data_IF_719117295008
#
_entry.id   IF_719117295008
#
_cell.length_a   1.000
_cell.length_b   1.000
_cell.length_c   1.000
_cell.angle_alpha   90.00
_cell.angle_beta   90.00
_cell.angle_gamma   90.00
#
_symmetry.space_group_name_H-M   'P 1'
#
loop_
_entity.id
_entity.type
_entity.pdbx_description
1 polymer ?
#
# COMPACT_ATOMS: atom_id res chain seq x y z
N UNK A 1 -3.26 18.67 -29.25
CA UNK A 1 -2.78 17.94 -28.13
C UNK A 1 -4.13 17.40 -27.05
N UNK A 2 -5.21 17.07 -26.47
CA UNK A 2 -5.87 17.38 -25.31
C UNK A 2 -5.34 17.04 -24.26
N UNK A 3 -4.71 18.02 -23.51
CA UNK A 3 -4.36 18.53 -22.29
C UNK A 3 -5.01 17.70 -21.27
N UNK A 4 -4.21 16.08 -20.92
CA UNK A 4 -4.85 14.86 -19.54
C UNK A 4 -4.53 15.97 -18.44
N UNK A 5 -5.68 15.83 -17.33
CA UNK A 5 -5.90 16.61 -16.38
C UNK A 5 -4.85 16.30 -15.31
N UNK A 6 -3.77 16.89 -14.69
CA UNK A 6 -2.70 16.04 -13.55
C UNK A 6 -3.50 15.07 -13.00
N UNK A 7 -4.52 14.97 -12.55
CA UNK A 7 -5.33 13.56 -11.76
C UNK A 7 -5.41 12.47 -12.45
N UNK A 8 -5.41 12.52 -14.21
CA UNK A 8 -5.39 11.29 -15.15
C UNK A 8 -4.03 10.96 -14.99
N UNK A 9 -3.10 11.56 -15.20
CA UNK A 9 -1.24 11.06 -15.37
C UNK A 9 -1.00 10.78 -13.92
N UNK A 10 -1.33 11.20 -12.87
CA UNK A 10 -0.86 10.52 -11.62
C UNK A 10 -1.83 9.10 -11.70
N UNK A 11 -3.19 9.05 -11.89
CA UNK A 11 -3.53 7.74 -12.04
C UNK A 11 -3.00 6.91 -13.02
N UNK A 12 -2.37 7.12 -14.10
CA UNK A 12 -2.19 6.18 -14.98
C UNK A 12 -0.53 6.08 -14.32
N UNK A 13 0.40 6.90 -13.66
CA UNK A 13 1.71 6.18 -13.29
C UNK A 13 1.30 5.43 -12.29
N UNK A 14 -0.03 5.67 -11.22
CA UNK A 14 0.40 4.61 -9.99
C UNK A 14 -0.29 3.26 -10.31
N UNK A 15 -1.28 3.38 -11.65
CA UNK A 15 -1.35 2.06 -12.24
C UNK A 15 -0.79 1.05 -12.89
N UNK A 16 0.23 1.96 -13.40
CA UNK A 16 1.54 1.30 -14.13
C UNK A 16 2.93 0.64 -12.61
N UNK A 17 2.78 1.40 -12.20
CA UNK A 17 3.88 0.69 -10.78
C UNK A 17 3.02 -0.37 -10.07
N UNK A 18 1.50 -0.25 -10.17
CA UNK A 18 0.99 -1.23 -9.45
C UNK A 18 1.45 -2.60 -10.35
N UNK A 19 0.58 -2.74 -11.59
CA UNK A 19 0.99 -3.68 -12.64
C UNK A 19 2.51 -4.49 -12.59
N UNK A 20 3.98 -2.95 -12.65
CA UNK A 20 4.78 -3.36 -12.24
C UNK A 20 5.56 -4.32 -11.31
N UNK A 21 4.93 -4.15 -9.70
CA UNK A 21 5.12 -4.44 -8.59
C UNK A 21 4.84 -5.65 -8.54
N UNK A 22 3.32 -5.88 -9.24
CA UNK A 22 3.03 -7.34 -9.26
C UNK A 22 3.50 -8.09 -9.87
N UNK A 23 4.45 -8.03 -11.25
CA UNK A 23 5.15 -8.91 -11.90
C UNK A 23 6.23 -9.01 -11.23
N UNK A 24 7.00 -8.13 -10.45
CA UNK A 24 7.84 -8.26 -9.68
C UNK A 24 7.61 -9.15 -8.46
N UNK A 25 6.45 -9.39 -7.72
CA UNK A 25 6.09 -10.31 -6.91
C UNK A 25 5.96 -11.39 -7.57
N UNK A 26 5.37 -12.12 -8.79
CA UNK A 26 4.82 -13.29 -9.15
C UNK A 26 6.24 -13.63 -9.47
N UNK A 27 7.65 -12.65 -10.55
CA UNK A 27 8.52 -13.47 -10.57
C UNK A 27 9.80 -13.96 -9.68
N UNK A 28 9.53 -12.89 -8.56
CA UNK A 28 9.87 -13.56 -7.03
C UNK A 28 9.46 -14.97 -6.30
N UNK A 29 8.25 -14.80 -6.47
CA UNK A 29 7.54 -16.41 -5.97
C UNK A 29 8.12 -17.66 -6.61
N UNK A 30 8.09 -17.32 -8.28
CA UNK A 30 8.07 -17.90 -9.18
C UNK A 30 9.72 -19.07 -9.21
N UNK A 31 10.84 -17.64 -9.03
CA UNK A 31 12.18 -18.13 -8.35
C UNK A 31 12.61 -18.22 -7.39
N UNK A 32 12.26 -17.77 -6.45
CA UNK A 32 12.58 -18.39 -4.74
C UNK A 32 12.47 -19.66 -4.22
N UNK A 33 12.69 -20.07 -3.44
CA UNK A 33 12.78 -21.70 -2.89
C UNK A 33 11.56 -21.68 -1.91
N UNK A 34 10.77 -22.32 -1.72
CA UNK A 34 9.74 -21.83 -0.88
C UNK A 34 9.70 -21.63 0.61
N UNK A 35 10.69 -22.11 1.09
CA UNK A 35 11.13 -22.03 2.61
C UNK A 35 11.61 -20.65 2.87
N UNK A 36 11.60 -19.99 2.06
CA UNK A 36 12.18 -18.68 1.98
C UNK A 36 11.15 -17.43 1.63
N UNK A 37 10.10 -18.15 0.52
CA UNK A 37 8.95 -16.74 0.02
C UNK A 37 8.63 -16.29 1.42
N UNK A 38 8.26 -16.84 2.40
CA UNK A 38 7.53 -16.11 2.88
C UNK A 38 7.99 -15.32 4.67
N UNK A 39 9.11 -15.17 5.00
CA UNK A 39 10.37 -14.19 5.48
C UNK A 39 10.17 -13.23 4.47
N UNK A 40 10.42 -13.35 2.90
CA UNK A 40 11.19 -12.33 1.74
C UNK A 40 9.46 -11.47 1.87
N UNK A 41 8.46 -12.01 1.52
CA UNK A 41 6.71 -11.68 1.54
C UNK A 41 6.35 -10.95 3.54
N UNK A 42 7.18 -11.44 4.01
CA UNK A 42 7.18 -10.50 5.60
C UNK A 42 7.75 -8.85 5.28
N UNK A 43 9.07 -9.48 4.74
CA UNK A 43 9.92 -7.77 4.84
C UNK A 43 9.65 -7.10 3.94
N UNK A 44 9.03 -7.36 3.07
CA UNK A 44 7.99 -6.78 1.67
C UNK A 44 7.16 -5.65 2.57
N UNK A 45 6.27 -6.39 3.28
CA UNK A 45 5.08 -5.51 4.00
C UNK A 45 5.28 -5.11 5.14
N UNK A 46 6.36 -5.24 5.77
CA UNK A 46 7.10 -4.28 6.34
C UNK A 46 7.58 -3.39 6.12
N UNK A 47 8.31 -3.48 4.99
CA UNK A 47 9.04 -2.21 4.15
C UNK A 47 7.72 -1.59 3.62
N UNK A 48 6.64 -2.08 3.02
CA UNK A 48 5.61 -1.16 2.57
C UNK A 48 4.44 -0.25 3.46
N UNK A 49 4.95 -0.85 4.71
CA UNK A 49 4.07 -0.25 6.22
C UNK A 49 4.73 1.18 6.33
N UNK A 50 6.13 1.03 6.56
CA UNK A 50 6.76 1.79 6.56
C UNK A 50 7.22 3.04 5.76
N UNK A 51 6.88 2.84 4.20
CA UNK A 51 6.65 3.97 3.70
C UNK A 51 5.44 4.15 3.79
N UNK A 52 3.99 3.45 3.74
CA UNK A 52 2.97 4.51 4.17
C UNK A 52 3.31 4.81 5.44
N UNK A 53 3.64 4.88 6.91
CA UNK A 53 3.31 5.55 7.86
C UNK A 53 4.14 6.91 7.63
N UNK A 54 5.36 6.68 7.13
CA UNK A 54 6.67 7.82 6.22
C UNK A 54 5.30 9.12 5.76
N UNK A 55 4.96 8.29 4.56
CA UNK A 55 4.22 9.15 3.64
C UNK A 55 2.87 9.63 4.26
N UNK A 56 1.94 9.28 5.49
CA UNK A 56 0.72 9.42 6.31
C UNK A 56 0.95 10.61 7.29
N UNK A 57 2.71 10.36 7.90
CA UNK A 57 3.26 11.58 8.84
C UNK A 57 3.51 12.59 7.82
N UNK A 58 4.16 12.72 6.73
CA UNK A 58 4.33 13.82 5.79
C UNK A 58 3.35 14.43 5.33
N UNK A 59 2.37 14.16 5.02
CA UNK A 59 0.83 14.76 4.84
C UNK A 59 0.28 15.44 5.94
N UNK A 60 -0.05 14.24 7.06
CA UNK A 60 -0.57 15.05 8.07
C UNK A 60 0.07 16.23 8.98
N UNK A 61 1.47 16.40 8.38
CA UNK A 61 2.47 17.49 9.05
C UNK A 61 2.21 18.74 8.11
N UNK A 62 1.34 18.92 6.92
CA UNK A 62 1.58 19.99 5.57
C UNK A 62 0.16 20.18 5.99
N UNK A 63 -0.16 21.70 7.07
CA UNK A 63 -1.20 22.54 7.33
C UNK A 63 -2.00 23.11 6.46
N UNK A 64 -1.34 22.77 5.18
CA UNK A 64 -1.65 23.64 3.80
C UNK A 64 -2.96 23.15 3.17
N UNK A 65 -2.73 21.31 3.71
CA UNK A 65 -3.47 20.26 2.71
C UNK A 65 -4.49 20.24 3.21
N UNK A 66 -4.51 20.75 4.72
CA UNK A 66 -6.29 21.07 5.92
C UNK A 66 -6.98 22.31 6.02
N UNK A 67 -6.49 23.37 5.37
CA UNK A 67 -6.99 24.89 5.32
C UNK A 67 -7.66 24.80 4.50
N UNK A 68 -8.87 26.16 4.35
CA UNK A 68 -9.92 26.15 3.87
C UNK A 68 -10.78 25.51 3.52
N UNK A 69 -11.58 25.92 2.63
CA UNK A 69 -13.45 25.33 2.03
C UNK A 69 -13.37 23.95 2.17
N UNK A 70 -12.65 23.44 1.58
CA UNK A 70 -11.88 21.88 1.23
C UNK A 70 -11.84 21.22 2.66
N UNK A 71 -11.24 21.55 3.80
CA UNK A 71 -10.90 20.69 4.84
C UNK A 71 -11.37 19.54 5.21
N UNK A 72 -12.29 19.57 5.25
CA UNK A 72 -13.29 18.60 5.56
C UNK A 72 -13.45 17.63 4.96
N UNK A 73 -13.22 17.93 3.57
CA UNK A 73 -13.07 16.85 2.14
C UNK A 73 -11.88 16.14 2.62
N UNK A 74 -10.80 16.53 2.60
CA UNK A 74 -9.17 16.69 3.03
C UNK A 74 -8.78 15.97 3.53
N UNK A 75 -9.43 15.96 5.45
CA UNK A 75 -9.49 14.87 6.17
C UNK A 75 -10.59 13.94 5.87
N UNK A 76 -11.39 13.86 5.32
CA UNK A 76 -12.28 12.31 5.06
C UNK A 76 -11.11 11.70 4.18
N UNK A 77 -10.97 12.13 2.92
CA UNK A 77 -10.48 11.63 2.44
C UNK A 77 -9.24 10.91 2.76
N UNK A 78 -8.42 11.61 3.78
CA UNK A 78 -6.99 10.99 4.50
C UNK A 78 -7.36 9.94 5.47
N UNK A 79 -8.72 10.20 6.08
CA UNK A 79 -9.27 8.97 6.90
C UNK A 79 -9.31 7.68 6.60
N UNK A 80 -10.06 7.80 5.13
CA UNK A 80 -10.43 6.72 4.33
C UNK A 80 -8.99 6.23 3.84
N UNK A 81 -8.08 6.71 3.40
CA UNK A 81 -7.09 6.25 2.88
C UNK A 81 -6.12 5.28 3.63
N UNK A 82 -6.20 6.16 5.05
CA UNK A 82 -5.42 5.38 6.56
C UNK A 82 -6.30 3.91 6.67
N UNK A 83 -7.63 4.05 6.99
CA UNK A 83 -8.64 2.90 7.23
C UNK A 83 -8.03 1.49 6.31
N UNK A 84 -8.25 2.00 4.76
CA UNK A 84 -8.15 1.43 3.86
C UNK A 84 -6.83 0.50 3.77
N UNK A 85 -5.75 1.48 4.36
CA UNK A 85 -4.39 0.63 4.54
C UNK A 85 -4.57 0.14 5.72
N UNK A 86 -5.06 0.11 6.84
CA UNK A 86 -5.25 -0.93 8.13
C UNK A 86 -5.64 -2.12 7.48
N UNK A 87 -7.25 -1.85 6.77
CA UNK A 87 -7.77 -2.88 6.72
C UNK A 87 -6.97 -4.23 5.79
N UNK A 88 -6.10 -3.18 4.96
CA UNK A 88 -5.35 -4.32 4.31
C UNK A 88 -4.27 -4.63 5.15
N UNK A 89 -3.62 -4.24 6.00
CA UNK A 89 -2.58 -4.82 6.61
C UNK A 89 -3.40 -5.86 7.64
N UNK A 90 -4.39 -5.51 7.96
CA UNK A 90 -4.88 -6.51 8.88
C UNK A 90 -4.96 -7.92 8.38
N UNK A 91 -5.93 -7.56 6.94
CA UNK A 91 -6.41 -8.93 6.31
C UNK A 91 -5.15 -9.61 5.77
N UNK A 92 -3.79 -9.07 5.86
CA UNK A 92 -2.45 -9.65 5.34
C UNK A 92 -2.02 -10.00 5.94
N UNK A 93 -2.05 -9.51 7.50
CA UNK A 93 -1.54 -10.19 8.64
C UNK A 93 -2.78 -11.89 9.17
N UNK A 94 -3.70 -11.83 9.04
CA UNK A 94 -4.57 -12.53 9.43
C UNK A 94 -3.99 -13.59 8.31
N UNK A 95 -4.09 -13.42 7.22
CA UNK A 95 -3.96 -14.15 5.87
C UNK A 95 -2.60 -15.08 5.98
N UNK A 96 -1.65 -14.49 6.14
CA UNK A 96 -0.47 -14.90 7.14
C UNK A 96 -0.08 -15.27 8.11
N UNK A 97 -0.74 -15.03 9.15
CA UNK A 97 -0.48 -15.87 10.44
C UNK A 97 -1.51 -17.11 10.28
N UNK A 98 -2.79 -17.22 9.60
CA UNK A 98 -3.45 -18.49 9.66
C UNK A 98 -3.05 -19.39 8.81
N UNK A 99 -2.61 -18.73 7.52
CA UNK A 99 -1.94 -20.34 6.83
C UNK A 99 -0.18 -20.53 6.81
N UNK A 100 0.39 -19.89 7.97
CA UNK A 100 1.74 -19.84 8.37
C UNK A 100 2.34 -20.97 9.32
N UNK A 101 0.97 -21.80 9.83
CA UNK A 101 1.15 -23.16 10.83
C UNK A 101 0.59 -24.45 9.65
N UNK A 102 1.35 -25.15 9.55
CA UNK A 102 1.09 -26.39 8.33
C UNK A 102 0.46 -27.67 9.50
N UNK A 103 0.49 -27.76 10.95
CA UNK A 103 0.52 -28.20 11.81
C UNK A 103 -0.44 -28.11 13.16
N UNK A 104 -1.63 -27.99 12.90
CA UNK A 104 -2.56 -27.73 13.73
C UNK A 104 -3.97 -29.09 13.63
N UNK A 105 -3.56 -29.78 13.39
CA UNK A 105 -4.76 -31.31 13.02
C UNK A 105 -3.79 -33.05 13.33
#
# INVERSE_FOLDING_TARGET
>A
MKGHSPHLRIIGQLAREYDEKYRELEKLISETQPEIILPQLRALAEHATDRFRSAQTAMLSMPELFDGEERQRAVQAMEALCRAFDEMRILFHFLFENHSQPDKL
#
